data_IF_535942975227
#
_entry.id   IF_535942975227
#
_cell.length_a   1.000
_cell.length_b   1.000
_cell.length_c   1.000
_cell.angle_alpha   90.00
_cell.angle_beta   90.00
_cell.angle_gamma   90.00
#
_symmetry.space_group_name_H-M   'P 1'
#
loop_
_entity.id
_entity.type
_entity.pdbx_description
1 polymer ?
#
# COMPACT_ATOMS: atom_id res chain seq x y z
N UNK A 1 6.64 -4.59 -21.92
CA UNK A 1 5.53 -4.52 -21.62
C UNK A 1 5.82 -4.35 -19.62
N UNK A 2 5.39 -3.29 -19.13
CA UNK A 2 5.47 -3.08 -17.64
C UNK A 2 4.41 -3.82 -16.91
N UNK A 3 4.65 -5.06 -16.18
CA UNK A 3 3.41 -4.98 -15.05
C UNK A 3 4.01 -4.64 -14.23
N UNK A 4 3.23 -3.53 -13.03
CA UNK A 4 3.46 -3.36 -12.31
C UNK A 4 2.41 -4.44 -11.43
N UNK A 5 2.73 -5.05 -10.31
CA UNK A 5 1.43 -5.66 -9.36
C UNK A 5 1.42 -4.73 -8.28
N UNK A 6 0.19 -4.62 -8.36
CA UNK A 6 -0.19 -3.45 -7.33
C UNK A 6 -0.89 -4.03 -6.47
N UNK A 7 -1.24 -4.19 -4.83
CA UNK A 7 -2.84 -4.54 -4.04
C UNK A 7 -3.12 -3.38 -3.98
N UNK A 8 -4.30 -3.37 -4.64
CA UNK A 8 -5.79 -2.62 -4.44
C UNK A 8 -6.52 -2.52 -3.13
N UNK A 9 -5.93 -3.98 -2.69
CA UNK A 9 -6.96 -4.27 -1.27
C UNK A 9 -5.94 -3.64 -0.03
N UNK A 10 -4.97 -3.49 -0.37
CA UNK A 10 -4.01 -2.93 0.48
C UNK A 10 -4.25 -1.18 1.11
N UNK A 11 -5.10 -0.96 2.11
CA UNK A 11 -5.18 0.05 2.59
C UNK A 11 -4.41 0.98 3.82
N UNK A 12 -4.08 2.29 4.10
CA UNK A 12 -2.80 2.61 4.72
C UNK A 12 -2.88 2.27 5.97
N UNK A 13 -4.21 1.40 6.82
CA UNK A 13 -3.69 0.56 8.19
C UNK A 13 -3.05 -0.57 7.69
N UNK A 14 -3.20 -1.43 7.05
CA UNK A 14 -2.99 -2.37 6.29
C UNK A 14 -1.09 -1.97 6.01
N UNK A 15 -1.08 -1.18 5.18
CA UNK A 15 0.71 -0.83 4.82
C UNK A 15 1.45 -1.09 6.37
N UNK A 16 0.44 0.18 6.91
CA UNK A 16 1.52 0.72 8.07
C UNK A 16 1.32 -0.81 9.04
N UNK A 17 0.70 -1.61 9.18
CA UNK A 17 0.74 -2.93 10.10
C UNK A 17 1.64 -3.69 9.32
N UNK A 18 1.59 -3.91 8.23
CA UNK A 18 2.46 -4.91 7.11
C UNK A 18 4.16 -4.07 7.50
N UNK A 19 4.03 -2.74 7.32
CA UNK A 19 5.76 -2.28 7.45
C UNK A 19 5.95 -2.47 8.92
N UNK A 20 5.21 -2.49 10.28
CA UNK A 20 5.65 -2.73 11.11
C UNK A 20 6.06 -4.37 11.25
N UNK A 21 5.49 -5.23 10.84
CA UNK A 21 5.22 -6.80 11.23
C UNK A 21 6.22 -7.35 10.29
N UNK A 22 6.70 -6.85 8.95
CA UNK A 22 8.19 -7.24 8.07
C UNK A 22 9.36 -5.89 8.10
N UNK A 23 9.52 -5.23 9.29
CA UNK A 23 10.30 -4.60 9.65
C UNK A 23 12.02 -4.76 8.62
N UNK A 24 12.18 -5.82 9.47
CA UNK A 24 13.08 -7.00 9.39
C UNK A 24 13.50 -6.92 7.77
N UNK A 25 12.58 -7.78 7.40
CA UNK A 25 12.55 -8.15 5.80
C UNK A 25 12.57 -6.68 4.80
N UNK A 26 12.05 -5.81 5.34
CA UNK A 26 11.75 -4.81 4.60
C UNK A 26 13.43 -3.96 4.74
N UNK A 27 13.90 -3.82 5.50
CA UNK A 27 15.35 -3.33 6.16
C UNK A 27 16.72 -3.90 5.23
N UNK A 28 16.54 -4.93 4.96
CA UNK A 28 17.47 -5.77 3.91
C UNK A 28 17.61 -4.83 2.56
N UNK A 29 16.45 -4.42 1.68
CA UNK A 29 16.26 -3.58 0.76
C UNK A 29 16.01 -2.40 1.03
N UNK A 30 15.67 -1.46 1.93
CA UNK A 30 14.89 -0.27 2.15
C UNK A 30 15.40 -0.30 3.72
N UNK A 31 16.24 -0.33 4.12
CA UNK A 31 16.62 0.37 5.30
C UNK A 31 16.26 1.85 6.03
N UNK A 32 16.03 2.54 4.85
CA UNK A 32 15.49 3.85 5.52
C UNK A 32 13.65 4.01 5.58
N UNK A 33 13.25 2.52 5.06
CA UNK A 33 11.58 2.60 5.09
C UNK A 33 10.94 3.17 6.14
N UNK A 34 11.20 3.01 7.31
CA UNK A 34 10.57 3.32 8.98
C UNK A 34 10.62 4.90 8.72
N UNK A 35 11.41 5.51 8.10
CA UNK A 35 11.67 6.82 8.55
C UNK A 35 10.97 7.78 7.37
N UNK A 36 10.69 7.12 6.04
CA UNK A 36 9.56 7.13 5.24
C UNK A 36 8.52 7.01 5.01
N UNK A 37 8.24 5.92 6.15
CA UNK A 37 6.71 5.51 5.94
C UNK A 37 5.60 6.43 6.15
N UNK A 38 5.86 7.38 7.51
CA UNK A 38 4.87 8.58 7.52
C UNK A 38 4.31 9.22 6.27
N UNK A 39 5.49 9.73 5.80
CA UNK A 39 5.44 10.84 4.40
C UNK A 39 5.23 10.57 3.31
N UNK A 40 5.41 8.98 2.98
CA UNK A 40 4.67 8.37 1.88
C UNK A 40 3.50 8.03 2.50
N UNK A 41 2.77 7.44 3.44
CA UNK A 41 1.60 7.24 3.73
C UNK A 41 0.53 9.03 3.41
N UNK A 42 1.34 10.08 4.03
CA UNK A 42 0.66 10.85 3.91
C UNK A 42 0.18 11.72 2.61
N UNK A 43 1.43 11.22 1.76
CA UNK A 43 1.42 12.05 0.36
C UNK A 43 0.46 11.09 -0.95
N UNK A 44 0.37 9.76 -0.37
CA UNK A 44 0.18 8.71 -1.21
C UNK A 44 -1.17 8.07 -0.71
N UNK A 45 -1.42 7.59 0.68
CA UNK A 45 -2.54 6.91 1.41
C UNK A 45 -3.82 7.55 0.70
N UNK A 46 -4.53 8.45 0.90
CA UNK A 46 -5.49 9.42 0.95
C UNK A 46 -6.20 8.56 -0.51
N UNK A 47 -5.49 8.91 -1.65
CA UNK A 47 -5.85 8.98 -3.18
C UNK A 47 -5.55 7.19 -3.48
N UNK A 48 -4.59 6.26 -2.73
CA UNK A 48 -4.74 5.04 -3.02
C UNK A 48 -6.14 4.08 -2.20
N UNK A 49 -6.46 4.59 -0.79
CA UNK A 49 -7.35 4.15 -0.36
C UNK A 49 -8.60 4.60 -1.24
N UNK A 50 -8.77 5.49 -1.66
CA UNK A 50 -10.11 6.20 -2.38
C UNK A 50 -9.91 5.23 -4.10
N UNK A 51 -8.72 5.01 -4.51
CA UNK A 51 -8.73 4.07 -5.80
C UNK A 51 -9.59 2.42 -5.59
N UNK A 52 -8.25 1.96 -4.41
CA UNK A 52 -8.58 0.82 -4.23
C UNK A 52 -10.01 0.44 -3.88
N UNK A 53 -10.87 1.18 -3.07
CA UNK A 53 -12.01 1.14 -2.66
C UNK A 53 -12.93 0.85 -4.13
N UNK A 54 -12.27 1.92 -5.11
CA UNK A 54 -13.28 2.12 -6.41
C UNK A 54 -12.93 1.05 -7.34
N UNK A 55 -11.86 0.32 -7.09
CA UNK A 55 -11.63 -0.36 -8.11
C UNK A 55 -12.68 -1.60 -7.28
N UNK A 56 -12.32 -2.08 -6.10
CA UNK A 56 -13.50 -2.96 -5.42
C UNK A 56 -14.94 -3.11 -5.31
N UNK A 57 -15.13 -1.91 -5.88
CA UNK A 57 -16.34 -2.22 -6.02
C UNK A 57 -16.98 -2.27 -7.34
N UNK A 58 -16.11 -1.38 -8.21
CA UNK A 58 -16.67 -1.63 -9.48
C UNK A 58 -16.32 -3.36 -10.28
N UNK A 59 -16.02 -3.94 -9.68
CA UNK A 59 -15.40 -5.52 -9.79
C UNK A 59 -16.82 -6.26 -9.00
N UNK A 60 -17.09 -5.68 -8.03
CA UNK A 60 -18.68 -6.14 -7.33
C UNK A 60 -19.23 -6.62 -8.39
N UNK A 61 -19.68 -5.28 -8.28
CA UNK A 61 -20.56 -4.66 -9.98
C UNK A 61 -20.46 -5.97 -10.79
N UNK A 62 -19.85 -6.48 -11.11
CA UNK A 62 -19.66 -7.27 -12.92
C UNK A 62 -19.88 -8.48 -12.37
N UNK A 63 -20.46 -9.03 -11.17
CA UNK A 63 -20.92 -10.24 -10.64
C UNK A 63 -22.29 -9.91 -9.98
#
# INVERSE_FOLDING_TARGET
VYGFQFHFEADTPMVRDWSTSFAATIAERHPDWNDRLDDELAGNGPEADAAGLAIARAWVATI
#
